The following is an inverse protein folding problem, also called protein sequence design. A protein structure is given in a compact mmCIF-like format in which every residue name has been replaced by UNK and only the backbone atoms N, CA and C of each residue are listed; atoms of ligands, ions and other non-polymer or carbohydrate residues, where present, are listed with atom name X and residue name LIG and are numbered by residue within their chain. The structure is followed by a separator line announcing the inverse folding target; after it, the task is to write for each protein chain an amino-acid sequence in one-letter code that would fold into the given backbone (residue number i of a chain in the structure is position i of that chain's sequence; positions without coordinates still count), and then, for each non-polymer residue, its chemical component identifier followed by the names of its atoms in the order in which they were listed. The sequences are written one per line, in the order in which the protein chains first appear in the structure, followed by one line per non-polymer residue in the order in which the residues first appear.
data_IF_114893758584
#
_entry.id   IF_114893758584
#
_cell.length_a   1.000
_cell.length_b   1.000
_cell.length_c   1.000
_cell.angle_alpha   90.00
_cell.angle_beta   90.00
_cell.angle_gamma   90.00
#
_symmetry.space_group_name_H-M   'P 1'
#
loop_
_entity.id
_entity.type
_entity.pdbx_description
1 polymer ?
#
# COMPACT_ATOMS: atom_id res chain seq x y z
N UNK A 1 10.48 -8.20 -5.38
CA UNK A 1 8.57 -8.22 -5.36
C UNK A 1 8.16 -7.24 -4.25
N UNK A 2 6.44 -6.81 -4.67
CA UNK A 2 6.07 -6.15 -3.33
C UNK A 2 5.72 -7.16 -2.01
N UNK A 3 5.39 -8.03 -2.31
CA UNK A 3 5.55 -9.20 -1.46
C UNK A 3 6.69 -9.53 -0.28
N UNK A 4 8.03 -9.23 -1.31
CA UNK A 4 9.48 -9.02 -0.30
C UNK A 4 9.34 -7.80 0.31
N UNK A 5 8.88 -6.76 -0.13
CA UNK A 5 8.99 -5.36 0.21
C UNK A 5 8.10 -5.37 1.93
N UNK A 6 6.95 -6.30 1.43
CA UNK A 6 6.20 -6.06 2.77
C UNK A 6 6.75 -6.95 3.99
N UNK A 7 6.90 -7.68 3.58
CA UNK A 7 7.43 -8.88 4.54
C UNK A 7 9.17 -8.15 5.03
N UNK A 8 9.74 -7.15 4.32
CA UNK A 8 11.08 -6.69 4.69
C UNK A 8 10.56 -5.96 5.59
N UNK A 9 9.00 -4.93 5.70
CA UNK A 9 9.10 -3.66 6.20
C UNK A 9 7.92 -4.37 7.58
N UNK A 10 8.18 -5.61 7.73
CA UNK A 10 6.99 -5.68 8.97
C UNK A 10 5.62 -5.82 8.31
N UNK A 11 5.24 -5.40 7.20
CA UNK A 11 3.74 -5.67 6.51
C UNK A 11 3.15 -7.24 6.30
N UNK A 12 1.83 -7.43 6.62
CA UNK A 12 1.27 -8.55 6.44
C UNK A 12 0.89 -8.41 4.44
N UNK A 13 1.63 -9.22 3.68
CA UNK A 13 1.32 -8.86 2.00
C UNK A 13 0.08 -9.60 2.17
N UNK A 14 -0.95 -10.30 2.34
CA UNK A 14 -2.21 -10.36 2.67
C UNK A 14 -2.61 -9.42 2.50
N UNK A 15 -2.75 -8.69 3.47
CA UNK A 15 -3.40 -7.09 4.07
C UNK A 15 -3.07 -6.14 2.90
N UNK A 16 -1.70 -5.75 2.39
CA UNK A 16 -1.69 -5.03 1.87
C UNK A 16 -1.95 -5.28 0.02
N UNK A 17 -2.27 -6.24 -0.33
CA UNK A 17 -2.58 -6.75 -1.62
C UNK A 17 -4.22 -6.48 -1.07
N UNK A 18 -5.17 -6.91 -0.63
CA UNK A 18 -6.57 -6.93 -0.68
C UNK A 18 -6.69 -5.34 -0.28
N UNK A 19 -6.16 -4.35 0.80
CA UNK A 19 -5.70 -3.09 0.98
C UNK A 19 -5.77 -2.02 -0.88
N UNK A 20 -4.51 -2.81 -1.34
CA UNK A 20 -4.24 -2.23 -2.83
C UNK A 20 -5.34 -2.17 -3.92
N UNK A 21 -5.95 -3.70 -4.11
CA UNK A 21 -6.67 -3.90 -4.90
C UNK A 21 -8.41 -3.26 -4.82
N UNK A 22 -8.45 -2.78 -3.22
CA UNK A 22 -9.68 -2.02 -2.77
C UNK A 22 -9.76 -0.51 -3.45
N UNK A 23 -8.77 -0.07 -3.65
CA UNK A 23 -8.18 1.66 -3.59
C UNK A 23 -7.19 1.44 -5.16
N UNK A 24 -6.95 0.63 -5.78
CA UNK A 24 -6.65 0.65 -7.08
C UNK A 24 -8.10 1.38 -7.87
N UNK A 25 -8.79 0.54 -8.02
CA UNK A 25 -10.09 1.69 -8.82
C UNK A 25 -10.20 3.09 -8.65
N UNK A 26 -9.82 3.36 -6.98
CA UNK A 26 -10.06 4.65 -6.85
C UNK A 26 -9.01 5.71 -6.99
N UNK A 27 -8.02 5.39 -7.29
CA UNK A 27 -6.67 5.72 -7.64
C UNK A 27 -6.92 6.40 -8.99
N UNK A 28 -6.80 7.85 -8.93
CA UNK A 28 -6.15 8.60 -10.51
C UNK A 28 -4.90 9.52 -10.40
N UNK A 29 -4.94 9.90 -9.55
CA UNK A 29 -3.25 10.87 -9.71
C UNK A 29 -2.35 9.94 -9.32
N UNK A 30 -1.11 10.59 -9.59
CA UNK A 30 0.21 9.64 -9.38
C UNK A 30 0.13 9.46 -7.69
N UNK A 31 -0.33 10.73 -7.11
CA UNK A 31 -0.27 10.84 -5.76
C UNK A 31 -0.84 9.60 -5.07
N UNK A 32 -2.17 9.56 -5.70
CA UNK A 32 -2.81 8.29 -4.98
C UNK A 32 -2.06 6.68 -5.37
N UNK A 33 -1.46 6.92 -6.04
CA UNK A 33 -0.31 5.49 -6.60
C UNK A 33 0.48 5.39 -5.61
N UNK A 34 1.46 6.42 -5.13
CA UNK A 34 2.15 6.40 -4.41
C UNK A 34 1.59 5.98 -3.01
N UNK A 35 0.45 6.19 -2.54
CA UNK A 35 -0.23 6.43 -1.15
C UNK A 35 -0.62 4.59 -1.21
N UNK A 36 -0.98 4.02 -2.65
CA UNK A 36 -0.80 2.41 -2.53
C UNK A 36 0.27 1.83 -2.78
N UNK A 37 1.70 2.21 -1.91
CA UNK A 37 3.18 1.70 -1.96
C UNK A 37 2.95 0.75 -0.82
N UNK A 38 3.75 -0.24 -0.42
CA UNK A 38 3.68 -1.17 0.98
C UNK A 38 3.75 -0.16 2.21
N UNK A 39 4.99 0.50 1.96
CA UNK A 39 5.09 1.94 3.39
C UNK A 39 4.05 2.50 3.28
N UNK A 40 3.08 3.42 2.25
CA UNK A 40 2.72 4.17 2.38
C UNK A 40 0.90 3.97 3.04
N UNK A 41 0.72 3.09 2.57
CA UNK A 41 -0.67 1.76 3.30
C UNK A 41 -0.89 1.60 4.41
N UNK A 42 0.37 1.52 4.94
CA UNK A 42 0.65 1.11 6.53
C UNK A 42 1.11 2.09 7.26
N UNK A 43 1.34 3.56 6.87
CA UNK A 43 2.20 4.73 7.70
C UNK A 43 0.59 5.17 8.02
N UNK A 44 0.89 5.37 9.85
CA UNK A 44 -0.20 6.62 10.84
C UNK A 44 0.06 7.55 9.45
N UNK A 45 -1.01 8.19 8.99
CA UNK A 45 -1.22 9.41 8.33
C UNK A 45 -0.75 10.38 9.46
N UNK A 46 -0.10 11.00 9.60
CA UNK A 46 -0.11 12.07 10.43
C UNK A 46 -0.55 13.49 10.09
N UNK A 47 -1.78 13.67 10.68
CA UNK A 47 -2.57 15.06 10.01
C UNK A 47 -1.53 15.73 10.68
#
# INVERSE_FOLDING_TARGET
SLIETCKANNIEPYNYLVGLFRQLPLAKTVEDFEALLPWQLFQPKTA
#
